data_IF_773770091527
#
_entry.id   IF_773770091527
#
_cell.length_a   1.000
_cell.length_b   1.000
_cell.length_c   1.000
_cell.angle_alpha   90.00
_cell.angle_beta   90.00
_cell.angle_gamma   90.00
#
_symmetry.space_group_name_H-M   'P 1'
#
loop_
_entity.id
_entity.type
_entity.pdbx_description
1 polymer ?
#
# COMPACT_ATOMS: atom_id res chain seq x y z
N UNK A 1 4.12 21.54 1.21
CA UNK A 1 4.18 22.05 3.30
C UNK A 1 4.43 20.72 3.69
N UNK A 2 4.81 21.47 4.96
CA UNK A 2 5.26 20.62 6.34
C UNK A 2 4.13 20.50 6.93
N UNK A 3 3.82 19.75 7.34
CA UNK A 3 2.88 20.08 8.63
C UNK A 3 3.51 20.18 10.31
N UNK A 4 2.60 20.70 11.07
CA UNK A 4 3.18 21.03 12.44
C UNK A 4 3.13 19.77 13.35
N UNK A 5 3.71 19.54 14.17
CA UNK A 5 3.52 18.26 15.42
C UNK A 5 2.19 18.19 15.55
N UNK A 6 1.53 17.18 14.91
CA UNK A 6 0.55 16.17 15.30
C UNK A 6 0.91 15.40 16.41
N UNK A 7 -0.72 15.47 16.93
CA UNK A 7 -1.00 13.73 17.65
C UNK A 7 -1.05 13.02 16.50
N UNK A 8 -1.33 11.62 17.26
CA UNK A 8 -1.70 10.52 16.46
C UNK A 8 -3.16 10.55 15.48
N UNK A 9 -3.97 11.00 16.34
CA UNK A 9 -5.25 11.47 15.94
C UNK A 9 -5.41 12.41 15.16
N UNK A 10 -4.34 13.02 15.22
CA UNK A 10 -4.24 14.68 14.35
C UNK A 10 -3.53 14.58 13.01
N UNK A 11 -2.52 13.11 13.28
CA UNK A 11 -2.04 12.81 11.88
C UNK A 11 -3.32 11.85 10.70
N UNK A 12 -3.98 11.04 11.72
CA UNK A 12 -5.19 10.21 10.87
C UNK A 12 -6.09 11.12 10.42
N UNK A 13 -6.31 12.64 11.50
CA UNK A 13 -7.66 13.34 10.24
C UNK A 13 -6.56 13.93 9.00
N UNK A 14 -5.36 14.62 9.32
CA UNK A 14 -4.82 14.90 8.05
C UNK A 14 -4.94 13.87 6.83
N UNK A 15 -4.83 12.60 7.21
CA UNK A 15 -4.40 11.61 6.51
C UNK A 15 -5.46 11.24 5.69
N UNK A 16 -6.97 10.85 6.59
CA UNK A 16 -8.12 10.68 6.31
C UNK A 16 -8.11 11.25 5.18
N UNK A 17 -8.31 12.80 4.77
CA UNK A 17 -8.72 13.90 4.28
C UNK A 17 -7.63 13.97 2.54
N UNK A 18 -6.17 12.92 2.59
CA UNK A 18 -5.49 13.02 1.30
C UNK A 18 -6.33 11.97 0.00
N UNK A 19 -5.81 12.90 -0.46
CA UNK A 19 -6.59 11.55 -1.84
C UNK A 19 -5.64 10.39 -1.98
N UNK A 20 -4.54 10.71 -1.79
CA UNK A 20 -3.60 9.75 -1.58
C UNK A 20 -2.61 9.65 -1.02
N UNK A 21 -1.52 8.71 -0.70
CA UNK A 21 -0.30 8.76 0.12
C UNK A 21 0.74 8.03 -0.63
N UNK A 22 1.93 8.21 -0.07
CA UNK A 22 2.90 7.68 -0.49
C UNK A 22 4.10 7.25 0.92
N UNK A 23 4.29 6.27 0.79
CA UNK A 23 5.21 6.13 2.72
C UNK A 23 5.69 4.74 2.52
N UNK A 24 7.12 5.10 3.30
CA UNK A 24 8.00 3.77 3.48
C UNK A 24 7.23 2.85 4.81
N UNK A 25 7.89 1.74 4.74
CA UNK A 25 7.52 0.82 5.93
C UNK A 25 7.50 1.22 7.16
N UNK A 26 6.44 1.90 7.58
CA UNK A 26 6.40 2.50 8.67
C UNK A 26 4.77 2.48 8.90
N UNK A 27 4.79 2.88 10.85
CA UNK A 27 3.40 2.73 11.10
C UNK A 27 2.50 3.80 10.42
N UNK A 28 2.78 4.46 9.88
CA UNK A 28 1.84 5.56 9.26
C UNK A 28 1.36 5.19 7.48
N UNK A 29 1.95 4.54 7.19
CA UNK A 29 1.84 3.67 5.91
C UNK A 29 0.50 2.84 6.16
N UNK A 30 0.68 2.15 6.92
CA UNK A 30 -0.30 1.42 7.94
C UNK A 30 -1.46 2.03 8.45
N UNK A 31 -1.33 3.40 8.78
CA UNK A 31 -2.50 4.16 8.98
C UNK A 31 -2.99 4.66 8.10
N UNK A 32 -2.72 4.90 6.95
CA UNK A 32 -3.22 5.59 5.63
C UNK A 32 -4.20 4.07 5.50
N UNK A 33 -3.76 2.79 5.38
CA UNK A 33 -4.26 1.66 4.79
C UNK A 33 -5.25 1.37 5.52
N UNK A 34 -5.21 1.68 6.81
CA UNK A 34 -6.42 1.43 8.05
C UNK A 34 -7.48 2.18 7.32
N UNK A 35 -7.55 3.39 6.98
CA UNK A 35 -8.17 4.76 6.76
C UNK A 35 -8.49 4.65 5.67
N UNK A 36 -8.10 3.49 4.62
CA UNK A 36 -8.89 3.20 3.48
C UNK A 36 -8.14 4.57 2.41
N UNK A 37 -7.18 4.93 2.72
CA UNK A 37 -6.83 5.82 1.90
C UNK A 37 -5.48 5.65 1.03
N UNK A 38 -6.21 5.44 -0.98
CA UNK A 38 -5.01 4.89 -1.44
C UNK A 38 -3.71 5.32 -1.32
N UNK A 39 -2.59 4.13 -1.08
CA UNK A 39 -1.67 3.92 -0.66
C UNK A 39 -0.58 3.81 -1.59
N UNK A 40 0.79 4.44 -2.21
CA UNK A 40 1.65 3.31 -2.62
C UNK A 40 2.84 3.31 -1.94
N UNK A 41 2.95 1.87 -1.26
CA UNK A 41 3.72 1.67 -0.20
C UNK A 41 5.30 1.41 -0.64
N UNK A 42 6.62 1.96 -0.25
CA UNK A 42 7.90 1.96 -0.64
C UNK A 42 8.40 0.86 0.14
N UNK A 43 9.21 -0.39 -0.20
CA UNK A 43 9.57 -1.05 0.07
C UNK A 43 10.92 -1.37 -0.41
N UNK A 44 12.04 -1.28 0.33
CA UNK A 44 13.64 -1.30 0.17
C UNK A 44 14.24 -2.34 0.51
N UNK A 45 14.60 -2.21 2.00
CA UNK A 45 14.92 -3.54 2.64
C UNK A 45 14.45 -4.57 3.17
N UNK A 46 12.84 -4.32 3.58
CA UNK A 46 11.60 -5.05 3.98
C UNK A 46 10.71 -5.52 3.15
N UNK A 47 10.22 -6.52 3.64
CA UNK A 47 9.43 -7.65 2.64
C UNK A 47 7.48 -7.12 2.43
N UNK A 48 7.34 -6.87 1.94
CA UNK A 48 5.76 -6.62 1.65
C UNK A 48 4.96 -7.88 2.07
N UNK A 49 5.57 -8.87 1.98
CA UNK A 49 4.85 -9.86 2.34
C UNK A 49 4.58 -10.19 3.98
N UNK A 50 5.44 -9.64 4.82
CA UNK A 50 5.50 -9.65 6.20
C UNK A 50 5.11 -8.53 6.98
N UNK A 51 5.38 -7.40 5.99
CA UNK A 51 5.40 -5.84 6.82
C UNK A 51 4.08 -4.62 5.99
N UNK A 52 3.94 -5.57 5.01
CA UNK A 52 2.74 -4.94 3.90
C UNK A 52 1.50 -3.81 4.82
N UNK A 53 1.63 -3.55 4.33
CA UNK A 53 0.27 -2.25 4.55
C UNK A 53 -0.82 -2.74 3.42
N UNK A 54 -1.73 -3.53 4.09
CA UNK A 54 -2.69 -3.81 4.01
C UNK A 54 -4.12 -3.27 3.73
N UNK A 55 -4.85 -3.17 3.36
CA UNK A 55 -6.12 -2.60 2.90
C UNK A 55 -7.24 -2.93 1.68
N UNK A 56 -8.17 -1.86 1.47
CA UNK A 56 -8.53 -1.15 0.07
C UNK A 56 -7.44 0.08 -0.61
N UNK A 57 -6.93 -0.51 -2.02
CA UNK A 57 -6.71 0.51 -2.76
C UNK A 57 -5.15 0.82 -2.29
N UNK A 58 -4.51 -0.29 -1.32
CA UNK A 58 -2.93 -0.61 -1.30
C UNK A 58 -2.09 -1.26 -2.91
N UNK A 59 -1.17 -0.41 -2.88
CA UNK A 59 0.08 -1.05 -3.60
C UNK A 59 1.40 -1.05 -3.35
N UNK A 60 1.42 -1.91 -3.14
CA UNK A 60 3.12 -2.43 -2.61
C UNK A 60 4.20 -2.36 -3.77
N UNK A 61 5.10 -1.38 -3.43
CA UNK A 61 5.98 -1.24 -4.61
C UNK A 61 7.86 -1.39 -4.07
N UNK A 62 7.66 -2.21 -4.32
CA UNK A 62 9.24 -3.13 -3.89
C UNK A 62 10.46 -2.74 -4.19
N UNK A 63 11.57 -2.78 -3.69
CA UNK A 63 12.88 -2.93 -4.93
C UNK A 63 13.23 -4.18 -5.07
N UNK A 64 13.28 -4.31 -6.62
CA UNK A 64 14.22 -5.04 -7.27
C UNK A 64 15.55 -5.56 -7.16
N UNK A 65 16.27 -4.69 -6.19
CA UNK A 65 17.58 -4.60 -6.10
C UNK A 65 18.42 -5.76 -5.14
N UNK A 66 19.34 -6.16 -5.40
CA UNK A 66 20.76 -7.29 -5.65
C UNK A 66 20.33 -7.58 -4.42
N UNK A 67 20.02 -6.78 -3.18
CA UNK A 67 20.10 -7.20 -1.91
C UNK A 67 18.21 -7.35 -1.45
N UNK A 68 17.78 -6.66 -1.93
CA UNK A 68 16.41 -6.56 -1.48
C UNK A 68 15.66 -7.94 -1.57
N UNK A 69 14.49 -8.49 -0.77
CA UNK A 69 14.76 -7.67 0.54
C UNK A 69 15.66 -8.26 1.57
N UNK A 70 16.53 -7.27 2.23
CA UNK A 70 17.76 -8.08 2.63
C UNK A 70 16.78 -8.05 4.33
N UNK A 71 15.83 -7.32 4.61
CA UNK A 71 15.34 -7.37 6.19
C UNK A 71 16.48 -6.82 7.53
N UNK A 72 17.80 -6.18 6.79
CA UNK A 72 18.38 -5.67 7.49
C UNK A 72 18.07 -4.09 7.85
N UNK A 73 18.44 -4.17 9.33
CA UNK A 73 18.22 -1.97 9.87
C UNK A 73 19.54 -1.39 9.30
N UNK A 74 20.77 -1.98 9.44
CA UNK A 74 21.63 -1.51 8.87
C UNK A 74 22.10 -2.04 7.47
N UNK A 75 22.18 -1.34 6.58
CA UNK A 75 23.04 -1.30 5.37
C UNK A 75 24.25 -1.31 5.22
N UNK A 76 24.85 -2.95 4.94
CA UNK A 76 26.16 -3.53 4.77
C UNK A 76 26.66 -3.51 3.34
N UNK A 77 25.54 -3.53 2.03
CA UNK A 77 26.01 -3.20 0.57
C UNK A 77 27.70 -2.48 0.55
N UNK A 78 27.68 -2.90 -0.12
CA UNK A 78 29.62 -2.33 -0.75
C UNK A 78 29.57 -1.89 -2.15
N UNK A 79 29.23 -0.72 -2.83
CA UNK A 79 29.28 -0.79 -4.03
C UNK A 79 30.21 -0.74 -4.78
N UNK A 80 29.99 -0.95 -6.21
CA UNK A 80 31.44 -1.38 -7.00
C UNK A 80 31.51 0.05 -7.12
N UNK A 81 32.83 0.01 -8.18
CA UNK A 81 33.42 1.25 -8.84
C UNK A 81 32.18 1.97 -10.02
N UNK A 82 31.88 1.23 -10.92
CA UNK A 82 31.13 1.80 -11.24
C UNK A 82 29.58 2.19 -10.78
N UNK A 83 29.17 1.49 -9.57
CA UNK A 83 27.66 1.90 -8.80
C UNK A 83 28.13 3.45 -8.45
N UNK A 84 29.14 3.58 -7.59
CA UNK A 84 29.65 4.96 -6.86
C UNK A 84 29.80 6.01 -7.72
N UNK A 85 29.64 6.16 -9.33
CA UNK A 85 29.83 7.34 -10.52
C UNK A 85 28.88 7.28 -10.62
N UNK A 86 27.32 6.41 -9.98
CA UNK A 86 26.44 6.95 -10.85
C UNK A 86 25.85 7.55 -9.63
N UNK A 87 25.08 8.80 -10.08
CA UNK A 87 24.41 10.46 -9.82
C UNK A 87 23.51 9.38 -8.70
N UNK A 88 22.57 8.48 -9.11
CA UNK A 88 21.16 7.88 -7.96
C UNK A 88 21.99 7.32 -6.82
N UNK A 89 23.13 6.72 -6.75
CA UNK A 89 23.73 6.04 -5.55
C UNK A 89 24.55 7.59 -4.65
N UNK A 90 24.78 8.50 -5.29
CA UNK A 90 25.71 9.38 -4.19
C UNK A 90 24.11 10.38 -3.65
N UNK A 91 22.96 10.38 -3.70
CA UNK A 91 21.29 10.91 -3.12
C UNK A 91 20.84 9.81 -2.63
N UNK A 92 20.69 8.59 -2.68
CA UNK A 92 19.41 7.88 -2.30
C UNK A 92 20.51 6.90 -1.57
N UNK A 93 20.20 6.45 -0.46
CA UNK A 93 20.51 5.66 0.76
C UNK A 93 19.58 4.89 1.57
N UNK A 94 19.19 4.09 1.75
CA UNK A 94 20.22 2.94 1.20
C UNK A 94 20.07 2.50 -0.49
N UNK A 95 20.84 1.94 -0.92
CA UNK A 95 21.05 1.71 -2.54
C UNK A 95 19.99 1.14 -3.27
N UNK A 96 19.04 0.28 -1.95
CA UNK A 96 18.25 -0.25 -2.35
C UNK A 96 16.84 0.36 -3.14
N UNK A 97 16.76 1.53 -2.29
CA UNK A 97 16.16 2.85 -2.96
C UNK A 97 15.92 3.26 -4.31
N UNK A 98 17.40 2.90 -5.02
CA UNK A 98 17.73 3.55 -6.52
C UNK A 98 16.69 2.68 -7.48
N UNK A 99 16.17 1.63 -7.20
CA UNK A 99 14.99 0.68 -7.90
C UNK A 99 13.95 1.54 -7.71
N UNK A 100 13.06 2.55 -6.84
CA UNK A 100 11.94 3.08 -6.39
C UNK A 100 12.74 4.57 -6.68
N UNK A 101 12.62 5.16 -7.95
CA UNK A 101 12.75 6.91 -8.03
C UNK A 101 11.38 7.07 -8.48
N UNK A 102 11.61 8.08 -7.71
CA UNK A 102 10.35 9.66 -7.70
C UNK A 102 9.42 9.42 -9.02
N UNK A 103 9.91 9.47 -10.41
CA UNK A 103 9.18 9.07 -11.14
C UNK A 103 8.36 7.45 -11.54
N UNK A 104 9.21 6.70 -11.08
CA UNK A 104 8.56 5.45 -10.76
C UNK A 104 7.06 5.13 -9.65
N UNK A 105 7.86 6.31 -8.28
CA UNK A 105 6.61 6.18 -7.74
C UNK A 105 5.25 7.00 -8.04
N UNK A 106 5.48 8.05 -8.78
CA UNK A 106 4.53 9.27 -9.46
C UNK A 106 3.78 8.25 -10.34
N UNK A 107 4.34 7.31 -10.87
CA UNK A 107 3.70 6.76 -12.32
C UNK A 107 2.44 5.44 -11.71
N UNK A 108 3.38 5.14 -10.52
CA UNK A 108 2.66 4.02 -9.58
C UNK A 108 1.60 4.68 -9.13
N UNK A 109 1.45 5.96 -8.48
CA UNK A 109 0.55 6.35 -7.82
C UNK A 109 -0.66 6.89 -8.75
N UNK A 110 -0.03 7.87 -9.61
CA UNK A 110 -0.85 8.30 -10.96
C UNK A 110 -1.89 6.68 -11.45
N UNK A 111 -1.42 5.65 -11.72
CA UNK A 111 -2.35 4.79 -11.98
C UNK A 111 -3.51 4.45 -10.76
N UNK A 112 -2.75 4.50 -9.82
CA UNK A 112 -3.30 4.06 -8.54
C UNK A 112 -4.96 5.08 -8.47
N UNK A 113 -4.06 6.29 -8.52
CA UNK A 113 -5.38 7.56 -8.65
C UNK A 113 -6.71 7.04 -10.10
N UNK A 114 -6.21 6.50 -11.26
CA UNK A 114 -6.91 6.65 -11.86
C UNK A 114 -7.74 5.21 -11.86
N UNK A 115 -7.51 4.47 -11.35
CA UNK A 115 -7.97 3.12 -10.52
C UNK A 115 -9.29 3.01 -9.53
N UNK A 116 -9.25 4.45 -9.21
CA UNK A 116 -10.54 4.62 -8.02
C UNK A 116 -11.89 4.37 -8.81
N UNK A 117 -12.35 3.42 -8.54
CA UNK A 117 -14.16 3.45 -8.56
C UNK A 117 -14.43 4.46 -7.41
N UNK A 118 -15.79 4.94 -7.76
CA UNK A 118 -16.41 5.96 -6.44
C UNK A 118 -16.27 5.18 -4.84
N UNK A 119 -15.08 5.52 -3.99
CA UNK A 119 -16.15 4.95 -2.95
C UNK A 119 -17.68 6.06 -2.39
N UNK A 120 -18.56 5.13 -1.95
CA UNK A 120 -19.65 5.51 -1.46
C UNK A 120 -18.90 6.35 -0.12
N UNK A 121 -19.06 7.80 -0.56
CA UNK A 121 -19.14 8.80 0.62
C UNK A 121 -20.03 8.58 1.40
N UNK A 122 -19.67 8.03 2.81
CA UNK A 122 -20.76 8.14 3.84
C UNK A 122 -21.26 9.54 3.91
N UNK A 123 -22.52 9.99 2.95
CA UNK A 123 -23.02 11.02 3.80
C UNK A 123 -24.74 10.39 3.53
N UNK A 124 -25.23 10.24 4.63
CA UNK A 124 -26.91 10.01 5.15
C UNK A 124 -27.29 8.11 4.96
N UNK A 125 -26.74 8.23 6.81
CA UNK A 125 -27.28 7.55 7.34
C UNK A 125 -28.76 8.52 7.46
N UNK A 126 -29.81 8.43 6.66
CA UNK A 126 -31.37 8.28 6.73
C UNK A 126 -31.48 7.44 7.21
N UNK A 127 -32.24 7.09 8.57
CA UNK A 127 -33.22 6.60 9.11
C UNK A 127 -34.21 5.64 8.04
N UNK A 128 -34.51 4.31 7.09
CA UNK A 128 -35.32 3.55 7.11
C UNK A 128 -35.46 2.68 7.68
N UNK A 129 -36.84 2.72 8.30
CA UNK A 129 -37.38 1.51 8.86
C UNK A 129 -37.45 0.21 8.29
N UNK A 130 -37.18 -0.87 9.05
CA UNK A 130 -37.64 -2.04 8.68
C UNK A 130 -38.75 -2.29 8.46
N UNK A 131 -38.66 -3.02 7.27
CA UNK A 131 -40.02 -3.74 6.37
C UNK A 131 -39.53 -5.24 6.14
N UNK A 132 -39.88 -5.96 6.78
CA UNK A 132 -39.92 -7.56 7.17
C UNK A 132 -40.48 -7.81 5.52
N UNK A 133 -39.62 -8.75 4.51
CA UNK A 133 -40.32 -9.88 3.54
C UNK A 133 -38.88 -10.80 3.54
N UNK A 134 -39.61 -12.16 3.45
CA UNK A 134 -39.71 -13.21 3.33
C UNK A 134 -38.56 -13.90 2.39
N UNK A 135 -37.67 -14.58 3.13
CA UNK A 135 -37.23 -15.60 2.86
C UNK A 135 -37.35 -16.60 1.80
N UNK A 136 -36.47 -16.96 0.73
CA UNK A 136 -36.82 -18.02 -0.17
C UNK A 136 -35.58 -19.09 -0.38
N UNK A 137 -35.83 -20.11 -0.52
CA UNK A 137 -35.14 -20.82 0.29
C UNK A 137 -33.67 -21.41 -1.65
N UNK A 138 -32.72 -21.61 -1.49
CA UNK A 138 -31.97 -21.97 -2.23
C UNK A 138 -32.50 -23.53 -3.03
N UNK A 139 -32.43 -23.80 -4.11
CA UNK A 139 -32.45 -25.38 -4.71
C UNK A 139 -30.81 -26.22 -4.64
N UNK A 140 -30.70 -27.40 -3.87
CA UNK A 140 -29.46 -28.13 -3.76
C UNK A 140 -29.39 -28.81 -5.38
N UNK A 141 -28.31 -29.09 -5.86
CA UNK A 141 -27.98 -30.39 -6.62
C UNK A 141 -26.37 -30.55 -7.13
N UNK A 142 -26.08 -31.59 -6.35
CA UNK A 142 -25.89 -32.62 -6.86
C UNK A 142 -24.40 -32.92 -7.37
N UNK A 143 -23.67 -33.39 -6.86
CA UNK A 143 -22.22 -34.23 -7.46
C UNK A 143 -22.68 -35.34 -8.30
N UNK A 144 -21.78 -35.48 -9.31
CA UNK A 144 -21.12 -36.69 -8.88
C UNK A 144 -20.07 -37.18 -8.90
N UNK A 145 -19.45 -38.34 -8.49
CA UNK A 145 -18.40 -39.24 -8.20
C UNK A 145 -17.69 -39.80 -9.42
N UNK A 146 -16.22 -40.33 -9.12
CA UNK A 146 -15.13 -40.78 -10.24
C UNK A 146 -14.28 -39.92 -10.72
N UNK A 147 -12.59 -40.34 -10.65
CA UNK A 147 -12.63 -41.77 -10.51
C UNK A 147 -10.64 -41.41 -9.92
N UNK A 148 -10.04 -42.65 -9.59
CA UNK A 148 -8.78 -42.42 -9.68
C UNK A 148 -7.94 -41.85 -10.82
N UNK A 149 -6.52 -41.57 -10.75
CA UNK A 149 -5.75 -41.84 -10.52
C UNK A 149 -4.45 -41.16 -10.12
#
# INVERSE_FOLDING_TARGET
QVLPRLTLAGVAAETAGARACVAVDTGLGHLAAALAVPTVSLYGPTNPGFTGAWGFAQHHLASDFACAPCLKKQCSYVPTAEEKVRPDFALTQPPCFTQLPPERVWHELAVLLGRQTPVPSTSTITSASASSAALAAAPASAAPSTEAR
#
